data_IF_627172491161
#
_entry.id   IF_627172491161
#
_cell.length_a   1.000
_cell.length_b   1.000
_cell.length_c   1.000
_cell.angle_alpha   90.00
_cell.angle_beta   90.00
_cell.angle_gamma   90.00
#
_symmetry.space_group_name_H-M   'P 1'
#
loop_
_entity.id
_entity.type
_entity.pdbx_description
1 polymer ?
#
# COMPACT_ATOMS: atom_id res chain seq x y z
N UNK A 1 8.74 22.09 20.27
CA UNK A 1 7.67 23.48 20.08
C UNK A 1 7.22 24.29 21.51
N UNK A 2 7.16 25.18 21.60
CA UNK A 2 7.18 26.09 23.00
C UNK A 2 5.66 26.35 23.19
N UNK A 3 4.84 25.82 24.15
CA UNK A 3 3.00 26.07 23.95
C UNK A 3 2.83 27.11 24.80
N UNK A 4 3.60 27.43 25.77
CA UNK A 4 3.18 28.63 26.69
C UNK A 4 4.55 29.55 26.65
N UNK A 5 4.21 30.60 26.42
CA UNK A 5 5.18 32.21 26.56
C UNK A 5 4.00 32.87 27.93
N UNK A 6 5.13 32.67 28.73
CA UNK A 6 4.93 33.64 30.02
C UNK A 6 5.42 34.88 29.97
N UNK A 7 4.67 36.01 29.87
CA UNK A 7 5.12 37.60 30.04
C UNK A 7 6.25 37.54 30.43
N UNK A 8 7.55 37.90 29.74
CA UNK A 8 9.20 38.48 30.65
C UNK A 8 9.97 37.51 30.80
N UNK A 9 9.46 35.85 30.36
CA UNK A 9 10.98 34.94 30.16
C UNK A 9 11.11 34.11 28.90
N UNK A 10 12.49 34.33 28.71
CA UNK A 10 13.12 33.76 27.72
C UNK A 10 12.50 31.67 27.58
N UNK A 11 11.81 31.56 26.24
CA UNK A 11 11.49 30.26 26.32
C UNK A 11 12.66 29.26 26.51
N UNK A 12 12.16 28.17 27.25
CA UNK A 12 12.47 26.97 27.42
C UNK A 12 12.34 25.58 26.52
N UNK A 13 13.47 24.52 26.14
CA UNK A 13 12.83 23.56 25.26
C UNK A 13 14.12 22.76 25.67
N UNK A 14 13.81 21.52 25.51
CA UNK A 14 14.24 20.12 25.59
C UNK A 14 14.74 19.50 24.61
N UNK A 15 15.81 19.37 23.74
CA UNK A 15 16.19 18.36 22.20
C UNK A 15 15.83 17.08 22.68
N UNK A 16 14.63 16.71 22.27
CA UNK A 16 14.62 15.47 22.01
C UNK A 16 14.61 14.71 20.78
N UNK A 17 15.56 14.96 20.06
CA UNK A 17 16.00 14.55 18.64
C UNK A 17 17.08 15.38 17.83
N UNK A 18 17.80 14.83 17.35
CA UNK A 18 19.00 15.47 16.34
C UNK A 18 18.79 14.49 15.29
N UNK A 19 18.08 15.39 14.25
CA UNK A 19 17.30 15.24 12.91
C UNK A 19 18.77 15.20 11.48
N UNK A 20 19.56 15.42 11.84
CA UNK A 20 20.57 15.51 11.06
C UNK A 20 21.78 16.90 10.83
N UNK A 21 22.64 17.12 10.22
CA UNK A 21 23.09 18.29 9.73
C UNK A 21 22.38 19.28 8.71
N UNK A 22 22.65 20.59 9.07
CA UNK A 22 21.59 21.75 8.32
C UNK A 22 21.91 21.53 6.77
N UNK A 23 22.70 20.99 5.99
CA UNK A 23 23.14 20.75 5.08
C UNK A 23 23.20 19.24 4.53
N UNK A 24 22.49 18.50 5.32
CA UNK A 24 22.40 17.18 5.05
C UNK A 24 21.73 16.78 4.03
N UNK A 25 21.42 15.90 2.81
CA UNK A 25 20.54 15.71 2.19
C UNK A 25 19.34 15.00 2.91
N UNK A 26 17.97 15.47 2.87
CA UNK A 26 16.68 14.35 3.37
C UNK A 26 16.43 15.25 4.18
N UNK A 27 17.33 15.84 5.18
CA UNK A 27 16.99 16.26 6.67
C UNK A 27 15.70 17.62 6.37
N UNK A 28 15.47 18.32 4.98
CA UNK A 28 14.40 19.08 5.20
C UNK A 28 13.13 18.21 4.91
N UNK A 29 13.02 17.12 3.96
CA UNK A 29 12.04 16.22 4.52
C UNK A 29 11.98 15.38 5.27
N UNK A 30 12.77 15.01 6.33
CA UNK A 30 12.79 14.28 7.65
C UNK A 30 11.88 15.45 8.57
N UNK A 31 12.65 16.82 8.47
CA UNK A 31 11.75 18.03 9.18
C UNK A 31 9.95 17.76 10.06
N UNK A 32 9.76 17.74 8.21
CA UNK A 32 8.18 18.57 7.62
C UNK A 32 7.58 16.74 8.24
N UNK A 33 8.31 15.46 7.80
CA UNK A 33 7.65 14.22 8.23
C UNK A 33 7.82 14.59 9.88
N UNK A 34 8.02 14.82 10.54
CA UNK A 34 7.93 15.11 12.43
C UNK A 34 7.51 16.34 12.58
N UNK A 35 7.34 17.15 12.40
CA UNK A 35 6.62 18.15 12.43
C UNK A 35 4.98 18.03 11.90
N UNK A 36 5.05 17.08 11.12
CA UNK A 36 3.06 16.72 11.19
C UNK A 36 3.09 15.14 11.30
N UNK A 37 4.26 14.91 12.51
CA UNK A 37 3.76 13.70 13.20
C UNK A 37 3.35 12.39 12.34
N UNK A 38 3.90 12.34 11.22
CA UNK A 38 3.76 11.19 10.26
C UNK A 38 4.52 10.01 11.20
N UNK A 39 4.61 8.90 10.97
CA UNK A 39 5.28 7.42 11.62
C UNK A 39 5.73 7.20 10.57
N UNK A 40 6.90 7.15 10.56
CA UNK A 40 7.83 6.42 9.25
C UNK A 40 8.58 5.13 9.83
N UNK A 41 8.40 4.71 10.44
CA UNK A 41 8.79 3.68 11.62
C UNK A 41 7.50 2.38 11.57
N UNK A 42 7.41 1.80 11.26
CA UNK A 42 6.90 0.22 11.91
C UNK A 42 7.43 0.26 12.71
N UNK A 43 6.22 -0.17 14.02
CA UNK A 43 6.59 -0.90 15.24
C UNK A 43 7.08 -2.54 15.24
N UNK A 44 7.95 -2.79 16.07
CA UNK A 44 8.13 -4.19 15.65
C UNK A 44 7.11 -5.82 15.59
N UNK A 45 6.46 -5.49 16.64
CA UNK A 45 4.66 -6.36 16.45
C UNK A 45 3.98 -6.74 14.78
N UNK A 46 4.48 -5.39 14.50
CA UNK A 46 4.26 -5.31 12.56
C UNK A 46 4.72 -5.65 11.93
N UNK A 47 6.37 -5.60 12.08
CA UNK A 47 7.24 -5.96 11.00
C UNK A 47 7.45 -7.60 11.35
N UNK A 48 7.04 -7.83 12.45
CA UNK A 48 6.72 -9.64 12.61
C UNK A 48 5.73 -10.09 12.57
N UNK A 49 4.69 -9.56 12.50
CA UNK A 49 4.08 -10.26 11.94
C UNK A 49 3.79 -9.48 10.26
N UNK A 50 3.87 -9.00 9.54
CA UNK A 50 4.22 -8.74 8.08
C UNK A 50 5.34 -9.84 7.35
N UNK A 51 6.18 -10.10 7.94
CA UNK A 51 7.14 -11.44 7.29
C UNK A 51 6.56 -13.05 7.77
N UNK A 52 5.62 -12.98 8.86
CA UNK A 52 4.57 -14.23 8.79
C UNK A 52 3.73 -14.43 7.90
N UNK A 53 3.28 -13.36 7.47
CA UNK A 53 1.80 -13.48 6.51
C UNK A 53 2.50 -13.49 4.75
N UNK A 54 3.54 -12.81 5.09
CA UNK A 54 3.93 -13.04 3.68
C UNK A 54 4.73 -13.72 2.79
N UNK A 55 3.71 -14.41 2.84
CA UNK A 55 4.46 -15.85 1.92
C UNK A 55 3.55 -15.95 0.98
N UNK A 56 4.32 -16.80 -0.45
CA UNK A 56 3.93 -17.18 -1.60
C UNK A 56 2.77 -17.96 -1.51
N UNK A 57 1.52 -17.56 -2.35
CA UNK A 57 0.48 -18.39 -2.38
C UNK A 57 1.22 -19.62 -2.79
N UNK A 58 -0.13 -20.79 -2.11
CA UNK A 58 0.00 -22.07 -1.91
C UNK A 58 -1.25 -22.62 -2.28
N UNK A 59 -0.95 -23.83 -2.54
CA UNK A 59 -2.44 -24.45 -3.47
C UNK A 59 -3.72 -24.20 -2.41
N UNK A 60 -3.44 -24.17 -1.06
CA UNK A 60 -4.76 -24.27 0.03
C UNK A 60 -4.87 -22.69 -0.17
N UNK A 61 -4.18 -21.72 -0.53
CA UNK A 61 -5.21 -20.66 -0.71
C UNK A 61 -5.76 -20.40 -2.12
N UNK A 62 -5.67 -21.49 -2.78
CA UNK A 62 -6.13 -21.45 -4.34
C UNK A 62 -7.94 -22.08 -3.74
N UNK A 63 -7.89 -23.06 -2.82
CA UNK A 63 -9.26 -23.70 -2.42
C UNK A 63 -10.11 -22.43 -2.41
N UNK A 64 -11.48 -22.44 -3.23
CA UNK A 64 -12.72 -21.77 -3.30
C UNK A 64 -12.27 -20.70 -4.39
N UNK A 65 -11.01 -20.34 -4.67
CA UNK A 65 -10.99 -19.47 -5.90
C UNK A 65 -10.94 -19.49 -7.39
N UNK A 66 -11.22 -18.94 -7.88
CA UNK A 66 -11.25 -18.82 -9.66
C UNK A 66 -9.83 -18.71 -9.98
N UNK A 67 -9.63 -19.67 -10.75
CA UNK A 67 -7.71 -19.83 -11.20
C UNK A 67 -8.13 -18.76 -12.60
N UNK A 68 -7.34 -17.54 -12.21
CA UNK A 68 -7.69 -16.51 -13.47
C UNK A 68 -6.16 -16.82 -14.38
N UNK A 69 -5.12 -17.09 -14.54
CA UNK A 69 -3.72 -17.17 -14.26
C UNK A 69 -3.53 -17.11 -16.28
N UNK A 70 -4.65 -17.91 -16.56
CA UNK A 70 -4.03 -17.68 -18.13
C UNK A 70 -4.92 -16.34 -18.58
N UNK A 71 -5.69 -15.62 -17.95
CA UNK A 71 -6.40 -14.36 -18.69
C UNK A 71 -5.08 -13.50 -18.79
N UNK A 72 -4.85 -12.70 -19.74
CA UNK A 72 -3.99 -11.32 -19.67
C UNK A 72 -4.30 -10.74 -18.89
N UNK A 73 -3.78 -9.83 -18.03
CA UNK A 73 -4.07 -9.07 -17.52
C UNK A 73 -2.54 -7.35 -17.47
N UNK A 74 -3.12 -6.21 -17.40
CA UNK A 74 -2.20 -5.91 -17.49
C UNK A 74 -1.85 -4.55 -16.30
N UNK A 75 -0.98 -4.04 -15.35
CA UNK A 75 -1.28 -2.62 -14.73
C UNK A 75 -0.97 -1.81 -15.33
N UNK A 76 -1.58 -0.53 -15.00
CA UNK A 76 -1.28 0.55 -15.53
C UNK A 76 -0.80 1.79 -15.08
N UNK A 77 0.38 2.17 -14.00
CA UNK A 77 1.23 2.31 -13.40
C UNK A 77 2.55 3.26 -13.90
N UNK A 78 3.02 4.21 -13.10
CA UNK A 78 4.18 5.09 -13.29
C UNK A 78 5.41 3.98 -13.48
N UNK A 79 6.26 4.14 -14.05
CA UNK A 79 7.74 3.24 -14.54
C UNK A 79 8.09 2.80 -13.12
N UNK A 80 8.13 3.62 -12.24
CA UNK A 80 8.80 3.65 -10.64
C UNK A 80 8.02 2.66 -9.87
N UNK A 81 6.68 2.31 -10.09
CA UNK A 81 5.94 1.84 -8.98
C UNK A 81 5.94 0.59 -8.34
N UNK A 82 6.01 0.27 -7.43
CA UNK A 82 6.04 -1.07 -6.64
C UNK A 82 5.36 -1.68 -6.05
N UNK A 83 4.23 -0.62 -5.73
CA UNK A 83 2.74 -1.06 -5.29
C UNK A 83 1.95 -0.84 -5.93
N UNK A 84 1.73 -2.48 -7.12
CA UNK A 84 0.08 -2.72 -8.08
C UNK A 84 -0.68 -2.77 -7.35
N UNK A 85 -1.50 -2.41 -7.01
CA UNK A 85 -2.39 -2.51 -6.45
C UNK A 85 -3.85 -2.95 -6.97
N UNK A 86 -4.26 -2.59 -8.55
CA UNK A 86 -4.76 -2.67 -9.25
C UNK A 86 -3.83 -3.46 -10.55
N UNK A 87 -5.04 -3.95 -11.29
CA UNK A 87 -5.06 -5.11 -12.93
C UNK A 87 -6.20 -4.88 -13.68
N UNK A 88 -6.37 -4.65 -14.80
CA UNK A 88 -6.94 -5.23 -15.73
C UNK A 88 -7.25 -6.13 -16.91
N UNK A 89 -8.13 -6.75 -16.67
CA UNK A 89 -8.07 -7.89 -17.89
C UNK A 89 -9.25 -7.29 -18.85
N UNK A 90 -9.24 -7.40 -20.56
CA UNK A 90 -9.90 -7.39 -21.05
C UNK A 90 -9.75 -8.52 -22.44
N UNK A 91 -11.01 -9.23 -22.31
CA UNK A 91 -11.15 -10.13 -23.34
C UNK A 91 -12.74 -9.80 -24.45
N UNK A 92 -12.76 -9.78 -25.85
CA UNK A 92 -13.88 -9.83 -26.18
C UNK A 92 -15.05 -11.42 -26.98
N UNK A 93 -15.83 -11.54 -26.58
CA UNK A 93 -16.68 -12.55 -26.38
C UNK A 93 -18.03 -11.82 -26.93
N UNK A 94 -18.37 -12.51 -28.11
CA UNK A 94 -19.94 -12.69 -28.51
C UNK A 94 -20.57 -11.35 -28.95
N UNK A 95 -18.94 -10.63 -29.86
CA UNK A 95 -19.21 -9.00 -29.72
C UNK A 95 -19.29 -7.77 -28.66
N UNK A 96 -18.88 -8.45 -27.24
CA UNK A 96 -19.16 -7.44 -26.20
C UNK A 96 -17.82 -7.42 -25.83
N UNK A 97 -17.62 -6.68 -24.76
CA UNK A 97 -15.79 -6.87 -23.87
C UNK A 97 -16.57 -7.41 -22.19
N UNK A 98 -15.67 -8.11 -22.22
CA UNK A 98 -15.48 -9.05 -21.28
C UNK A 98 -14.33 -8.16 -20.18
N UNK A 99 -14.41 -7.12 -19.24
CA UNK A 99 -13.76 -6.11 -18.08
C UNK A 99 -13.55 -7.03 -17.12
N UNK A 100 -12.28 -6.99 -16.67
CA UNK A 100 -11.66 -7.35 -15.73
C UNK A 100 -11.41 -6.20 -14.70
N UNK A 101 -11.44 -6.30 -13.43
CA UNK A 101 -10.77 -5.51 -13.10
C UNK A 101 -10.63 -6.57 -11.58
N UNK A 102 -9.13 -6.29 -11.33
CA UNK A 102 -8.61 -7.37 -10.35
C UNK A 102 -8.03 -6.18 -9.13
N UNK A 103 -7.80 -6.61 -8.32
CA UNK A 103 -7.52 -5.79 -6.87
C UNK A 103 -6.87 -6.23 -5.53
N UNK A 104 -5.40 -6.56 -5.55
CA UNK A 104 -5.15 -7.65 -4.36
C UNK A 104 -5.53 -7.69 -3.35
N UNK A 105 -5.87 -9.26 -2.95
CA UNK A 105 -6.21 -9.10 -1.77
C UNK A 105 -5.73 -8.83 -0.62
N UNK A 106 -5.83 -7.69 -0.41
CA UNK A 106 -5.01 -7.69 0.94
C UNK A 106 -5.57 -8.06 2.41
N UNK A 107 -7.19 -8.03 2.02
CA UNK A 107 -7.82 -8.69 3.33
C UNK A 107 -7.49 -10.08 3.49
N UNK A 108 -6.78 -10.74 2.98
CA UNK A 108 -5.86 -12.20 2.59
C UNK A 108 -4.93 -12.14 4.07
N UNK A 109 -4.03 -10.96 3.76
CA UNK A 109 -3.08 -10.82 4.45
C UNK A 109 -3.18 -9.93 6.53
N UNK A 110 -3.58 -9.44 5.64
CA UNK A 110 -4.08 -8.23 6.60
C UNK A 110 -5.86 -8.91 7.54
N UNK A 111 -5.44 -9.48 8.31
CA UNK A 111 -6.58 -9.77 9.54
C UNK A 111 -6.97 -8.86 10.19
N UNK A 112 -8.68 -8.48 10.61
CA UNK A 112 -9.35 -7.99 11.21
C UNK A 112 -8.63 -7.66 12.83
N UNK A 113 -8.68 -7.04 13.35
CA UNK A 113 -7.99 -6.78 14.30
C UNK A 113 -6.29 -7.47 14.90
N UNK A 114 -6.05 -7.25 14.05
CA UNK A 114 -4.26 -7.56 13.68
C UNK A 114 -3.45 -6.83 14.24
N UNK A 115 -2.45 -6.40 14.82
CA UNK A 115 -1.32 -5.80 14.73
C UNK A 115 -0.86 -4.69 13.07
N UNK A 116 -1.19 -5.62 12.11
CA UNK A 116 -0.98 -4.93 11.11
C UNK A 116 -2.42 -3.65 10.27
N UNK A 117 -3.86 -4.64 10.70
CA UNK A 117 -4.78 -3.73 10.70
C UNK A 117 -4.88 -2.28 11.39
N UNK A 118 -4.30 -2.70 13.19
CA UNK A 118 -4.60 -1.44 13.84
C UNK A 118 -3.22 -0.53 13.13
N UNK A 119 -2.31 -1.05 12.77
CA UNK A 119 -1.26 0.05 12.39
C UNK A 119 -1.74 0.83 10.80
N UNK A 120 -2.08 -0.32 10.47
CA UNK A 120 -2.90 0.35 8.91
C UNK A 120 -3.89 1.78 9.27
N UNK A 121 -5.00 1.43 9.80
CA UNK A 121 -6.02 2.12 10.20
C UNK A 121 -5.40 3.40 11.06
N UNK A 122 -4.13 3.13 11.91
CA UNK A 122 -3.56 4.30 12.54
C UNK A 122 -2.98 5.45 10.86
N UNK A 123 -2.37 5.07 10.17
CA UNK A 123 -1.17 5.68 9.27
C UNK A 123 -2.82 6.07 8.10
N UNK A 124 -3.86 5.67 8.10
CA UNK A 124 -4.83 5.73 7.31
C UNK A 124 -4.49 5.63 5.36
N UNK A 125 -3.25 5.86 5.03
CA UNK A 125 -2.58 5.89 3.71
C UNK A 125 -1.28 5.93 3.68
N UNK A 126 -0.66 5.21 2.62
CA UNK A 126 0.31 5.92 2.43
C UNK A 126 0.83 7.23 1.93
N UNK A 127 2.30 8.01 2.23
CA UNK A 127 2.47 9.50 2.38
C UNK A 127 3.60 8.82 0.94
N UNK A 128 3.07 9.94 0.24
CA UNK A 128 4.12 9.99 -1.39
C UNK A 128 5.40 11.55 -1.08
N UNK A 129 6.46 10.79 -0.94
CA UNK A 129 7.63 12.55 -0.65
C UNK A 129 8.42 12.55 -1.96
N UNK A 130 9.18 13.58 -2.50
CA UNK A 130 9.74 13.40 -3.51
C UNK A 130 10.98 12.78 -3.33
N UNK A 131 11.90 12.01 -2.12
CA UNK A 131 12.13 11.38 -1.89
C UNK A 131 12.45 9.86 -1.36
N UNK A 132 11.16 9.87 -0.82
CA UNK A 132 10.42 8.55 -0.73
C UNK A 132 9.56 8.17 -0.77
N UNK A 133 8.98 6.47 -0.03
CA UNK A 133 7.04 6.85 0.37
C UNK A 133 7.76 6.30 1.68
N UNK A 134 6.07 6.45 2.23
CA UNK A 134 6.26 6.23 3.99
C UNK A 134 4.61 5.44 3.66
N UNK A 135 4.95 3.98 3.72
CA UNK A 135 4.23 3.35 3.10
C UNK A 135 2.79 2.79 4.31
N UNK A 136 1.82 3.10 4.36
CA UNK A 136 0.57 2.23 5.05
C UNK A 136 0.73 1.10 5.41
N UNK A 137 1.26 0.26 4.50
CA UNK A 137 1.51 -1.22 5.66
C UNK A 137 3.37 -1.55 4.99
N UNK A 138 3.58 -2.50 5.96
CA UNK A 138 5.02 -2.90 5.63
C UNK A 138 5.70 -3.24 3.73
N UNK A 139 6.45 -2.87 3.47
CA UNK A 139 7.27 -3.15 2.11
C UNK A 139 6.96 -4.66 1.94
N UNK A 140 6.99 -5.33 2.65
CA UNK A 140 6.39 -7.29 2.29
C UNK A 140 5.77 -7.53 1.86
N UNK A 141 4.36 -6.43 2.29
CA UNK A 141 2.85 -6.54 1.82
C UNK A 141 2.83 -5.82 0.61
N UNK A 142 3.31 -4.37 0.42
CA UNK A 142 3.24 -3.54 -0.32
C UNK A 142 3.45 -3.49 -1.45
N UNK A 143 4.85 -3.77 -1.02
CA UNK A 143 6.09 -3.96 -3.01
C UNK A 143 5.88 -5.57 -2.89
N UNK A 144 5.48 -6.47 -2.15
CA UNK A 144 5.42 -8.35 -2.13
C UNK A 144 4.20 -8.95 -2.37
N UNK A 145 3.46 -9.54 -1.43
CA UNK A 145 2.37 -10.17 -2.08
C UNK A 145 1.26 -9.41 -2.00
N UNK A 146 0.94 -8.76 -1.52
CA UNK A 146 -0.03 -7.34 -2.10
C UNK A 146 0.07 -6.53 -3.21
N UNK A 147 1.39 -6.78 -4.28
CA UNK A 147 1.29 -6.04 -5.30
C UNK A 147 1.48 -7.35 -6.67
N UNK A 148 0.54 -6.21 -7.33
CA UNK A 148 0.44 -7.61 -8.64
C UNK A 148 1.63 -7.71 -9.66
N UNK A 149 2.69 -7.77 -8.83
CA UNK A 149 3.83 -7.94 -9.70
C UNK A 149 4.09 -8.71 -10.57
N UNK A 150 4.64 -8.50 -11.88
CA UNK A 150 4.23 -9.52 -13.28
C UNK A 150 4.99 -11.15 -13.15
N UNK A 151 4.42 -12.23 -13.57
CA UNK A 151 5.27 -13.46 -13.34
C UNK A 151 4.74 -14.29 -12.04
N UNK A 152 3.96 -13.28 -11.11
CA UNK A 152 4.02 -13.94 -9.91
C UNK A 152 2.61 -14.44 -9.46
N UNK A 153 2.23 -15.50 -8.87
CA UNK A 153 0.73 -15.83 -8.52
C UNK A 153 0.55 -14.90 -7.22
N UNK A 154 -0.12 -14.37 -7.36
CA UNK A 154 -1.01 -13.24 -6.18
C UNK A 154 -3.04 -13.75 -6.38
N UNK A 155 -3.22 -13.42 -5.09
CA UNK A 155 -4.34 -13.44 -4.75
C UNK A 155 -5.22 -11.96 -4.76
N UNK A 156 -6.29 -11.92 -5.62
CA UNK A 156 -7.34 -10.72 -5.55
C UNK A 156 -8.56 -10.97 -5.67
N UNK A 157 -9.15 -9.79 -5.47
CA UNK A 157 -10.45 -9.81 -5.51
C UNK A 157 -10.90 -9.15 -7.09
N UNK A 158 -11.61 -9.79 -7.79
CA UNK A 158 -11.99 -9.60 -8.96
C UNK A 158 -13.45 -9.12 -8.98
N UNK A 159 -13.56 -8.19 -9.81
CA UNK A 159 -15.11 -7.78 -10.52
C UNK A 159 -15.42 -8.01 -12.08
N UNK A 160 -15.90 -8.83 -12.66
CA UNK A 160 -15.99 -8.91 -13.83
C UNK A 160 -17.58 -8.42 -14.84
N UNK A 161 -17.09 -7.67 -15.51
CA UNK A 161 -18.37 -6.71 -16.07
C UNK A 161 -18.63 -7.22 -17.58
N UNK A 162 -19.36 -7.70 -18.10
CA UNK A 162 -19.84 -7.38 -20.02
C UNK A 162 -20.18 -5.97 -19.69
N UNK A 163 -19.33 -5.72 -21.08
CA UNK A 163 -19.45 -4.02 -21.98
C UNK A 163 -20.03 -4.12 -22.66
N UNK A 164 -20.92 -3.77 -23.50
CA UNK A 164 -21.23 -3.55 -24.83
C UNK A 164 -20.47 -2.39 -25.96
N UNK A 165 -20.61 -2.36 -27.13
CA UNK A 165 -20.17 -1.67 -27.92
C UNK A 165 -19.89 -0.19 -27.84
N UNK A 166 -21.49 0.46 -27.07
CA UNK A 166 -21.75 2.16 -26.58
C UNK A 166 -21.10 2.25 -25.16
N UNK A 167 -20.27 1.00 -24.20
CA UNK A 167 -20.00 1.59 -22.99
C UNK A 167 -20.81 1.01 -22.19
N UNK A 168 -21.64 0.40 -22.23
CA UNK A 168 -23.05 0.22 -21.39
C UNK A 168 -22.81 -1.50 -20.60
N UNK A 169 -22.75 -1.05 -19.26
CA UNK A 169 -22.27 -2.25 -18.36
C UNK A 169 -23.46 -3.14 -18.32
N UNK A 170 -23.53 -3.83 -18.96
CA UNK A 170 -24.46 -5.20 -18.73
C UNK A 170 -24.59 -6.01 -17.16
N UNK A 171 -25.45 -6.57 -16.92
CA UNK A 171 -25.79 -6.99 -15.95
C UNK A 171 -25.45 -8.42 -16.03
#
# INVERSE_FOLDING_TARGET
YIESREEGKSPEGEIIEVLGGRDEPGIDMLSVVRALGIPDEFPEKVLNQAQRVSKPVSETDCVMRRDLRAIRMVTIDGEDARDLDDAVSLEEKDGRWLLGVHIADVADYVQENSALDWEAKERGTSVYLPDRVIPMLPKELSNGCCSLNAGEDRLALSCLMEVDKGGTIGN
#
